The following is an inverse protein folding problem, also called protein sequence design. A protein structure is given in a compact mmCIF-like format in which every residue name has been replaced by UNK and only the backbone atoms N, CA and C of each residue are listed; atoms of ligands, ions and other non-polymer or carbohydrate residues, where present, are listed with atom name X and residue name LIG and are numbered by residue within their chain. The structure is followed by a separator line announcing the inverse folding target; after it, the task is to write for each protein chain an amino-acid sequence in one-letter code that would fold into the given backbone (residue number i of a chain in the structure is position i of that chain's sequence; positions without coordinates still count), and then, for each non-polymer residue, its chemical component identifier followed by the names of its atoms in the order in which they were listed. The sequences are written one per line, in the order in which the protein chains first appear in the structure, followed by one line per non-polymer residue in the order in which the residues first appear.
data_IF_726825738781
#
_entry.id   IF_726825738781
#
_cell.length_a   1.000
_cell.length_b   1.000
_cell.length_c   1.000
_cell.angle_alpha   90.00
_cell.angle_beta   90.00
_cell.angle_gamma   90.00
#
_symmetry.space_group_name_H-M   'P 1'
#
loop_
_entity.id
_entity.type
_entity.pdbx_description
1 polymer ?
#
# COMPACT_ATOMS: atom_id res chain seq x y z
N UNK A 1 19.12 -7.44 14.06
CA UNK A 1 18.16 -6.36 13.67
C UNK A 1 17.42 -7.16 12.24
N UNK A 2 16.41 -7.10 12.72
CA UNK A 2 14.90 -8.25 11.34
C UNK A 2 15.24 -7.21 10.22
N UNK A 3 15.29 -7.76 9.18
CA UNK A 3 15.33 -7.04 7.88
C UNK A 3 13.58 -7.28 7.59
N UNK A 4 13.03 -6.20 7.48
CA UNK A 4 11.37 -6.58 7.35
C UNK A 4 11.62 -6.60 5.55
N UNK A 5 11.28 -7.61 5.16
CA UNK A 5 10.66 -8.19 3.42
C UNK A 5 9.27 -7.53 3.67
N UNK A 6 9.38 -6.38 2.91
CA UNK A 6 8.53 -5.42 2.95
C UNK A 6 8.43 -5.83 1.12
N UNK A 7 7.62 -6.54 0.71
CA UNK A 7 6.95 -6.95 -0.68
C UNK A 7 6.56 -5.53 -1.17
N UNK A 8 7.42 -4.65 -2.01
CA UNK A 8 6.63 -3.23 -2.54
C UNK A 8 6.47 -3.87 -3.74
N UNK A 9 5.66 -4.13 -4.60
CA UNK A 9 5.45 -4.47 -5.59
C UNK A 9 5.48 -3.15 -6.56
N UNK A 10 7.26 -3.45 -7.88
CA UNK A 10 6.54 -2.00 -8.13
C UNK A 10 5.49 -1.81 -9.77
N UNK A 11 5.25 -0.98 -10.05
CA UNK A 11 4.50 -0.51 -10.91
C UNK A 11 4.94 -1.12 -12.54
N UNK A 12 4.35 -2.68 -12.66
CA UNK A 12 4.71 -3.05 -13.67
C UNK A 12 4.33 -2.76 -14.86
N UNK A 13 5.20 -2.33 -15.80
CA UNK A 13 4.01 -1.96 -17.45
C UNK A 13 4.41 -2.98 -18.07
N UNK A 14 3.55 -3.55 -19.56
CA UNK A 14 3.28 -4.71 -19.63
C UNK A 14 3.81 -4.86 -21.06
N UNK A 15 4.86 -3.76 -21.57
CA UNK A 15 5.63 -3.93 -22.41
C UNK A 15 7.44 -4.78 -22.02
N UNK A 16 7.91 -3.55 -20.96
CA UNK A 16 9.10 -3.26 -20.48
C UNK A 16 9.52 -3.95 -19.13
N UNK A 17 8.50 -3.82 -18.99
CA UNK A 17 8.29 -4.61 -17.27
C UNK A 17 9.23 -3.70 -15.78
N UNK A 18 8.71 -2.10 -16.31
CA UNK A 18 9.24 -1.70 -15.17
C UNK A 18 8.53 0.16 -15.47
N UNK A 19 7.62 0.24 -14.64
CA UNK A 19 6.35 1.41 -15.35
C UNK A 19 7.16 3.25 -14.91
N UNK A 20 8.51 3.23 -15.19
CA UNK A 20 9.27 4.66 -15.39
C UNK A 20 7.88 5.59 -15.14
N UNK A 21 7.73 6.59 -14.11
CA UNK A 21 6.70 7.80 -14.07
C UNK A 21 6.74 8.78 -14.27
N UNK A 22 8.79 8.91 -15.15
CA UNK A 22 9.25 10.56 -14.95
C UNK A 22 9.29 10.33 -16.65
N UNK A 23 8.84 11.60 -17.35
CA UNK A 23 9.04 12.08 -18.25
C UNK A 23 10.56 12.75 -18.71
N UNK A 24 11.10 12.35 -19.58
CA UNK A 24 12.10 12.53 -20.40
C UNK A 24 12.63 14.39 -19.71
N UNK A 25 13.74 13.80 -19.59
CA UNK A 25 14.99 15.32 -18.74
C UNK A 25 16.36 15.23 -19.99
N UNK A 26 16.36 15.73 -20.92
CA UNK A 26 17.34 15.86 -22.07
C UNK A 26 19.01 15.68 -21.19
N UNK A 27 18.97 15.63 -20.35
CA UNK A 27 20.45 15.39 -19.91
C UNK A 27 20.78 14.24 -18.25
N UNK A 28 19.86 14.33 -17.42
CA UNK A 28 20.02 13.33 -16.16
C UNK A 28 18.96 12.81 -15.83
N UNK A 29 18.52 11.62 -16.26
CA UNK A 29 17.14 10.69 -16.32
C UNK A 29 17.15 10.11 -14.38
N UNK A 30 16.58 10.35 -13.93
CA UNK A 30 15.98 9.42 -12.72
C UNK A 30 14.57 9.04 -12.79
N UNK A 31 14.87 7.35 -12.93
CA UNK A 31 13.65 6.36 -12.43
C UNK A 31 13.02 6.80 -11.68
N UNK A 32 10.97 6.86 -11.74
CA UNK A 32 10.27 6.80 -10.36
C UNK A 32 9.94 6.04 -10.42
N UNK A 33 9.52 5.69 -9.36
CA UNK A 33 8.42 4.02 -9.04
C UNK A 33 7.15 4.35 -8.24
N UNK A 34 6.23 3.92 -8.37
CA UNK A 34 5.42 3.75 -7.32
C UNK A 34 5.54 2.39 -6.53
N UNK A 35 5.82 2.56 -5.41
CA UNK A 35 5.91 1.41 -4.27
C UNK A 35 4.86 1.21 -3.28
N UNK A 36 3.78 -0.06 -3.61
CA UNK A 36 3.18 -0.29 -2.58
C UNK A 36 3.10 -1.52 -1.56
N UNK A 37 2.79 -1.42 -0.83
CA UNK A 37 2.56 -2.50 0.54
C UNK A 37 1.08 -2.65 0.59
N UNK A 38 0.71 -3.63 0.79
CA UNK A 38 -0.39 -4.61 1.16
C UNK A 38 -0.05 -5.10 2.73
N UNK A 39 0.71 -4.76 3.40
CA UNK A 39 1.04 -5.45 4.60
C UNK A 39 -0.23 -4.60 5.74
N UNK A 40 -0.58 -5.77 6.53
CA UNK A 40 -1.53 -5.25 7.96
C UNK A 40 -1.36 -5.94 8.65
N UNK A 41 -1.43 -5.80 10.16
CA UNK A 41 -0.87 -4.72 10.40
C UNK A 41 0.55 -3.58 10.59
N UNK A 42 0.41 -2.38 10.34
CA UNK A 42 1.84 -1.78 10.41
C UNK A 42 2.48 -1.58 11.86
N UNK A 43 3.36 -1.51 12.41
CA UNK A 43 3.88 -1.54 13.24
C UNK A 43 3.67 -0.79 14.35
N UNK A 44 2.85 -0.19 14.56
CA UNK A 44 2.27 1.13 15.19
C UNK A 44 0.97 1.17 15.07
N UNK A 45 0.53 -0.33 14.60
CA UNK A 45 -1.15 -0.54 14.24
C UNK A 45 -2.08 0.56 14.28
N UNK A 46 -1.78 1.29 13.07
CA UNK A 46 -2.26 1.73 12.43
C UNK A 46 -3.16 1.53 11.68
N UNK A 47 -4.37 0.98 11.36
CA UNK A 47 -4.75 0.61 10.11
C UNK A 47 -5.39 1.57 8.85
N UNK A 48 -4.75 2.00 7.60
CA UNK A 48 -4.53 3.18 7.12
C UNK A 48 -5.25 1.89 5.74
N UNK A 49 -5.89 2.64 4.71
CA UNK A 49 -6.26 1.85 3.70
C UNK A 49 -6.25 3.25 2.11
N UNK A 50 -5.76 2.75 0.87
CA UNK A 50 -6.15 3.93 0.27
C UNK A 50 -7.22 3.93 -0.03
N UNK A 51 -8.05 4.90 -0.43
CA UNK A 51 -9.34 5.02 -0.46
C UNK A 51 -9.38 5.57 -2.13
N UNK A 52 -7.96 6.43 -2.40
CA UNK A 52 -8.44 6.96 -3.53
C UNK A 52 -7.09 7.81 -4.46
N UNK A 53 -6.88 7.34 -5.49
CA UNK A 53 -5.54 7.54 -6.40
C UNK A 53 -5.95 8.81 -7.42
N UNK A 54 -5.57 9.95 -7.85
CA UNK A 54 -5.55 10.47 -9.11
C UNK A 54 -4.62 11.09 -9.30
N UNK A 55 -4.09 11.60 -10.84
CA UNK A 55 -3.09 12.38 -11.37
C UNK A 55 -4.28 13.32 -11.87
N UNK A 56 -3.56 14.49 -10.74
CA UNK A 56 -3.84 15.87 -11.17
C UNK A 56 -2.37 16.80 -12.55
N UNK A 57 -3.16 17.99 -13.05
CA UNK A 57 -1.67 18.51 -13.87
C UNK A 57 -0.86 19.15 -13.02
N UNK A 58 0.13 19.53 -12.74
CA UNK A 58 1.15 19.92 -12.72
C UNK A 58 0.47 21.63 -12.44
N UNK A 59 1.25 22.05 -13.83
CA UNK A 59 0.77 23.49 -14.00
C UNK A 59 -0.73 24.03 -13.72
N UNK A 60 -1.49 23.14 -13.29
CA UNK A 60 -3.57 23.91 -12.78
C UNK A 60 -2.92 24.24 -11.96
N UNK A 61 -2.46 23.66 -10.70
CA UNK A 61 -1.58 23.25 -9.39
C UNK A 61 -0.59 23.81 -9.07
N UNK A 62 -0.02 25.02 -9.36
CA UNK A 62 1.14 25.81 -9.35
C UNK A 62 1.69 26.10 -7.41
N UNK A 63 0.53 25.99 -7.16
CA UNK A 63 0.92 26.41 -5.32
C UNK A 63 1.23 25.12 -4.90
N UNK A 64 1.50 23.93 -5.71
CA UNK A 64 1.25 22.71 -5.25
C UNK A 64 2.72 22.11 -5.57
N UNK A 65 3.37 23.10 -6.39
CA UNK A 65 4.43 22.85 -6.80
C UNK A 65 6.27 22.67 -5.86
N UNK A 66 5.71 23.75 -5.06
CA UNK A 66 6.66 24.68 -4.38
C UNK A 66 7.05 23.55 -2.93
N UNK A 67 6.45 22.45 -3.09
CA UNK A 67 7.16 21.32 -1.51
C UNK A 67 6.78 21.47 -0.64
N UNK A 68 5.09 21.75 -0.74
CA UNK A 68 4.68 21.45 0.09
C UNK A 68 2.69 20.09 0.36
N UNK A 69 3.21 19.46 1.12
CA UNK A 69 1.85 18.52 1.06
C UNK A 69 0.28 19.70 1.62
N UNK A 70 0.32 20.05 0.16
CA UNK A 70 -1.21 21.02 0.55
C UNK A 70 -2.14 19.76 0.18
N UNK A 71 -3.07 20.01 0.97
CA UNK A 71 -4.28 19.34 0.75
C UNK A 71 -5.32 19.75 -0.15
N UNK A 72 -4.90 19.30 -1.72
CA UNK A 72 -5.71 19.94 -2.59
C UNK A 72 -7.30 20.38 -2.14
N UNK A 73 -7.83 19.12 -1.58
CA UNK A 73 -8.95 19.29 -0.79
C UNK A 73 -8.31 18.72 1.12
N UNK A 74 -9.49 18.62 1.61
CA UNK A 74 -9.19 18.25 3.00
C UNK A 74 -9.00 16.63 3.14
N UNK A 75 -9.34 16.17 1.92
CA UNK A 75 -8.91 14.26 2.03
C UNK A 75 -7.96 14.14 1.09
N UNK A 76 -7.27 15.00 0.73
CA UNK A 76 -6.16 14.53 -0.88
C UNK A 76 -4.56 14.53 -0.49
N UNK A 77 -3.85 14.25 -0.24
CA UNK A 77 -2.47 14.17 0.38
C UNK A 77 -1.79 14.37 -1.27
N UNK A 78 -0.93 14.76 -1.19
CA UNK A 78 -0.16 15.09 -2.40
C UNK A 78 1.38 14.58 -2.48
N UNK A 79 1.78 13.29 -3.13
CA UNK A 79 3.00 12.70 -3.02
C UNK A 79 4.04 13.34 -3.95
N UNK A 80 4.65 14.78 -3.89
CA UNK A 80 5.54 15.77 -4.51
C UNK A 80 7.06 15.36 -4.39
N UNK A 81 7.71 14.03 -3.61
CA UNK A 81 8.88 13.96 -3.47
C UNK A 81 9.22 13.00 -3.23
N UNK A 82 9.82 12.22 -3.78
CA UNK A 82 10.72 10.79 -3.51
C UNK A 82 10.67 10.16 -1.93
N UNK A 83 10.60 9.63 -1.23
CA UNK A 83 10.92 8.68 0.28
C UNK A 83 12.60 9.49 0.45
N UNK A 84 13.24 8.13 -0.49
CA UNK A 84 14.76 7.87 -0.50
C UNK A 84 15.55 9.26 -0.87
N UNK A 85 15.55 9.86 -1.72
CA UNK A 85 16.49 11.25 -2.14
C UNK A 85 15.35 12.53 -1.72
N UNK A 86 14.35 12.46 -1.55
CA UNK A 86 13.63 13.52 -1.33
C UNK A 86 13.76 14.58 -2.45
N UNK A 87 13.84 13.94 -3.83
CA UNK A 87 13.94 15.09 -5.18
C UNK A 87 12.43 15.04 -5.36
N UNK A 88 12.37 15.71 -6.40
CA UNK A 88 10.30 15.47 -7.23
C UNK A 88 10.27 14.40 -7.95
N UNK A 89 9.08 14.01 -7.62
CA UNK A 89 8.86 12.94 -7.67
C UNK A 89 8.16 12.01 -9.01
N UNK A 90 7.87 13.29 -10.13
CA UNK A 90 6.84 13.27 -11.54
C UNK A 90 7.27 14.31 -11.91
N UNK A 91 7.10 14.53 -13.24
CA UNK A 91 6.92 16.02 -14.46
C UNK A 91 5.65 15.88 -14.61
N UNK A 92 5.42 17.10 -14.83
CA UNK A 92 4.00 17.68 -15.36
C UNK A 92 2.39 16.99 -14.72
N UNK A 93 2.84 15.83 -14.18
CA UNK A 93 1.78 15.20 -13.52
C UNK A 93 2.02 15.17 -12.09
N UNK A 94 1.22 15.27 -10.73
CA UNK A 94 0.88 15.00 -9.95
C UNK A 94 0.09 13.90 -8.78
N UNK A 95 0.94 12.72 -8.19
CA UNK A 95 0.38 11.92 -7.68
C UNK A 95 -0.44 12.37 -6.34
N UNK A 96 -1.48 12.12 -6.13
CA UNK A 96 -2.67 12.61 -5.55
C UNK A 96 -3.69 11.28 -4.64
N UNK A 97 -3.02 11.19 -3.46
CA UNK A 97 -3.92 9.84 -2.49
C UNK A 97 -5.19 10.55 -1.52
N UNK A 98 -6.05 9.94 -0.95
CA UNK A 98 -6.65 9.68 0.23
C UNK A 98 -6.57 8.53 0.67
N UNK A 99 -6.30 8.60 1.85
CA UNK A 99 -6.02 7.51 3.06
C UNK A 99 -6.82 7.75 4.08
N UNK A 100 -7.51 6.39 4.57
CA UNK A 100 -8.71 6.65 5.52
C UNK A 100 -8.15 5.57 6.57
N UNK A 101 -8.95 5.86 7.99
CA UNK A 101 -9.25 4.79 8.62
C UNK A 101 -9.74 3.13 8.30
N UNK A 102 -8.96 1.83 8.23
CA UNK A 102 -9.58 1.02 7.90
C UNK A 102 -10.15 0.30 8.50
N UNK A 103 -11.85 0.39 7.69
CA UNK A 103 -12.78 0.00 8.29
C UNK A 103 -13.17 -1.20 7.26
N UNK A 104 -13.87 -2.23 8.36
CA UNK A 104 -14.49 -3.31 7.21
C UNK A 104 -15.97 -3.15 6.24
N UNK A 105 -15.99 -3.61 5.28
CA UNK A 105 -16.62 -3.57 4.06
C UNK A 105 -16.62 -1.99 3.52
N UNK A 106 -15.89 -1.42 3.60
CA UNK A 106 -15.53 -0.22 2.82
C UNK A 106 -14.53 -0.22 2.01
N UNK A 107 -15.27 0.56 0.51
CA UNK A 107 -14.34 0.18 -1.06
C UNK A 107 -13.19 1.20 -0.30
N UNK A 108 -11.98 0.39 -0.91
CA UNK A 108 -10.61 0.87 -1.46
C UNK A 108 -10.09 0.28 -2.80
N UNK A 109 -8.92 1.22 -3.04
CA UNK A 109 -8.01 0.27 -3.74
C UNK A 109 -7.18 -0.80 -3.62
N UNK A 110 -7.52 -2.01 -4.41
CA UNK A 110 -6.97 -2.79 -4.07
C UNK A 110 -5.55 -3.39 -5.16
N UNK A 111 -5.55 -2.67 -6.05
CA UNK A 111 -4.76 -2.99 -7.42
C UNK A 111 -3.96 -2.14 -8.19
N UNK A 112 -3.41 -1.17 -8.49
CA UNK A 112 -2.98 -0.49 -8.78
C UNK A 112 -1.77 -1.24 -10.70
N UNK A 113 -2.26 -0.52 -11.85
CA UNK A 113 -1.47 -1.43 -12.89
C UNK A 113 -1.45 -0.46 -13.47
N UNK A 114 0.03 -0.05 -14.20
CA UNK A 114 0.20 1.02 -15.37
C UNK A 114 0.20 -0.04 -16.91
N UNK A 115 -0.77 0.74 -17.96
CA UNK A 115 -0.62 -0.01 -19.52
C UNK A 115 -0.28 1.39 -20.41
N UNK A 116 0.36 0.82 -21.62
CA UNK A 116 0.62 1.79 -22.37
C UNK A 116 -0.20 2.16 -22.90
N UNK A 117 -0.78 4.06 -23.04
CA UNK A 117 -2.26 4.32 -23.26
C UNK A 117 -2.55 3.87 -25.05
N UNK A 118 -1.57 3.27 -25.25
CA UNK A 118 -3.04 2.47 -26.81
C UNK A 118 -4.00 1.18 -26.02
N UNK A 119 -3.30 0.79 -25.05
CA UNK A 119 -4.19 -0.49 -24.37
C UNK A 119 -5.29 0.36 -23.54
N UNK A 120 -6.72 -0.37 -23.25
CA UNK A 120 -7.55 0.09 -22.25
C UNK A 120 -7.82 -0.62 -21.11
N UNK A 121 -8.16 -0.54 -20.02
CA UNK A 121 -8.06 -0.92 -18.86
C UNK A 121 -8.78 -2.65 -18.67
N UNK A 122 -8.27 -3.26 -18.54
CA UNK A 122 -8.54 -4.43 -18.07
C UNK A 122 -10.01 -4.74 -17.55
N UNK A 123 -10.69 -5.62 -17.30
CA UNK A 123 -11.64 -6.60 -16.53
C UNK A 123 -11.61 -5.76 -15.24
N UNK A 124 -12.48 -4.97 -14.70
CA UNK A 124 -12.87 -4.77 -13.39
C UNK A 124 -11.23 -3.05 -12.77
N UNK A 125 -10.93 -2.71 -14.36
CA UNK A 125 -10.09 -1.75 -13.74
C UNK A 125 -10.85 -0.46 -14.31
N UNK A 126 -10.63 0.46 -13.87
CA UNK A 126 -10.63 1.70 -14.22
C UNK A 126 -9.22 2.66 -14.42
N UNK A 127 -9.55 3.96 -15.59
CA UNK A 127 -8.03 4.34 -15.69
C UNK A 127 -8.29 5.67 -15.10
N UNK A 128 -7.61 6.40 -14.19
CA UNK A 128 -7.35 7.25 -13.66
C UNK A 128 -6.35 8.56 -13.89
N UNK A 129 -5.95 8.94 -15.34
CA UNK A 129 -5.21 9.34 -15.98
C UNK A 129 -4.11 8.87 -16.73
N UNK A 130 -3.11 9.91 -17.70
CA UNK A 130 -1.95 9.02 -18.01
C UNK A 130 -0.69 10.13 -17.31
N UNK A 131 0.10 9.32 -17.41
CA UNK A 131 1.67 9.88 -16.73
C UNK A 131 2.64 9.19 -17.71
N UNK A 132 3.63 10.39 -18.47
CA UNK A 132 4.93 9.28 -18.76
C UNK A 132 4.33 8.26 -20.11
N UNK A 133 3.50 8.63 -20.52
CA UNK A 133 3.14 7.92 -22.04
C UNK A 133 2.15 6.56 -21.50
N UNK A 134 2.21 5.89 -19.73
CA UNK A 134 1.22 5.25 -19.26
C UNK A 134 0.39 5.51 -18.73
N UNK A 135 -0.69 4.49 -18.97
CA UNK A 135 -2.16 4.71 -18.29
C UNK A 135 -1.82 4.19 -16.93
N UNK A 136 -2.30 4.83 -15.84
CA UNK A 136 -2.39 4.43 -14.44
C UNK A 136 -4.08 3.91 -14.24
N UNK A 137 -3.86 2.84 -13.60
CA UNK A 137 -5.79 1.73 -13.85
C UNK A 137 -5.76 1.22 -12.35
N UNK A 138 -6.63 1.69 -11.82
CA UNK A 138 -6.83 0.79 -10.25
C UNK A 138 -8.12 -0.22 -10.29
N UNK A 139 -7.96 -0.61 -9.48
CA UNK A 139 -8.64 -1.33 -9.39
C UNK A 139 -9.35 -1.29 -7.68
N UNK A 140 -10.47 -1.45 -7.49
CA UNK A 140 -11.13 -1.29 -6.45
C UNK A 140 -11.80 -2.59 -5.51
N UNK A 141 -11.90 -2.68 -4.70
CA UNK A 141 -12.39 -3.33 -3.85
C UNK A 141 -12.86 -3.47 -2.42
N UNK A 142 -13.28 -4.58 -1.77
CA UNK A 142 -14.32 -4.42 -0.17
C UNK A 142 -13.11 -4.67 0.55
N UNK A 143 -12.82 -3.97 1.94
CA UNK A 143 -12.00 -4.34 3.15
C UNK A 143 -12.61 -5.59 3.73
N UNK A 144 -12.10 -6.74 4.04
CA UNK A 144 -12.91 -7.64 4.79
C UNK A 144 -13.38 -7.50 6.08
N UNK A 145 -14.45 -7.86 6.18
CA UNK A 145 -14.64 -7.57 7.66
C UNK A 145 -13.79 -8.11 8.67
N UNK A 146 -13.38 -8.01 9.95
CA UNK A 146 -12.43 -8.37 10.77
C UNK A 146 -13.56 -9.31 11.38
N UNK A 147 -13.35 -10.96 10.86
CA UNK A 147 -13.68 -11.33 11.60
C UNK A 147 -12.80 -12.58 12.70
N UNK A 148 -13.43 -11.65 14.23
CA UNK A 148 -13.16 -11.65 15.09
C UNK A 148 -13.41 -13.35 15.37
N UNK A 149 -12.25 -14.60 15.48
CA UNK A 149 -13.03 -15.87 15.83
C UNK A 149 -13.53 -15.68 16.55
N UNK A 150 -14.69 -16.86 16.65
CA UNK A 150 -15.45 -16.65 18.11
C UNK A 150 -14.64 -17.28 19.33
N UNK A 151 -14.56 -16.66 20.33
CA UNK A 151 -14.11 -17.27 21.13
C UNK A 151 -14.36 -18.56 21.49
N UNK A 152 -13.00 -19.17 21.66
CA UNK A 152 -13.11 -20.66 21.68
C UNK A 152 -13.29 -21.61 22.97
N UNK A 153 -14.61 -21.51 23.27
CA UNK A 153 -15.02 -22.20 24.39
C UNK A 153 -13.99 -23.45 24.64
N UNK A 154 -13.08 -23.37 25.74
CA UNK A 154 -12.33 -24.42 25.82
C UNK A 154 -13.13 -25.64 26.58
N UNK A 155 -13.95 -25.94 25.75
CA UNK A 155 -14.28 -27.22 26.74
C UNK A 155 -13.19 -27.59 27.49
N UNK A 156 -13.40 -28.36 28.43
CA UNK A 156 -12.20 -28.94 28.95
C UNK A 156 -12.63 -30.74 29.15
N UNK A 157 -12.01 -30.88 27.86
CA UNK A 157 -11.22 -32.54 28.11
C UNK A 157 -10.83 -33.17 28.99
N UNK A 158 -11.42 -33.40 30.30
CA UNK A 158 -11.01 -34.29 31.37
C UNK A 158 -10.31 -35.62 30.23
N UNK A 159 -9.37 -35.57 30.12
CA UNK A 159 -8.95 -36.58 29.46
C UNK A 159 -7.90 -37.11 29.71
N UNK A 160 -7.10 -37.13 31.05
CA UNK A 160 -6.50 -37.60 31.54
C UNK A 160 -6.32 -38.53 32.93
N UNK A 161 -6.49 -39.31 33.32
CA UNK A 161 -6.87 -39.94 34.74
C UNK A 161 -5.36 -39.75 35.64
N UNK A 162 -5.41 -39.20 36.72
CA UNK A 162 -4.40 -38.96 38.09
C UNK A 162 -3.67 -40.67 38.03
N UNK A 163 -2.67 -40.90 37.47
CA UNK A 163 -1.36 -41.68 38.40
C UNK A 163 -0.74 -41.18 39.14
N UNK A 164 -0.45 -41.48 40.35
CA UNK A 164 0.42 -41.30 41.50
C UNK A 164 1.54 -42.22 41.65
N UNK A 165 2.18 -42.22 41.56
CA UNK A 165 3.86 -42.77 41.85
C UNK A 165 4.55 -41.87 42.73
N UNK A 166 5.34 -42.11 43.85
CA UNK A 166 6.39 -42.01 44.73
C UNK A 166 7.86 -41.95 44.16
N UNK A 167 8.61 -41.27 44.31
CA UNK A 167 9.86 -41.55 45.11
C UNK A 167 10.31 -40.74 45.45
N UNK A 168 10.42 -40.79 47.63
CA UNK A 168 11.48 -39.76 48.28
C UNK A 168 12.56 -40.14 48.35
N UNK A 169 14.01 -39.79 48.47
CA UNK A 169 14.74 -40.13 48.81
C UNK A 169 15.39 -39.26 49.71
N UNK A 170 15.20 -39.62 50.73
CA UNK A 170 16.34 -38.92 52.36
C UNK A 170 17.76 -38.94 51.93
N UNK A 171 18.12 -37.94 52.37
CA UNK A 171 19.74 -38.22 53.24
C UNK A 171 20.23 -37.13 54.99
N UNK A 172 19.80 -37.54 55.53
CA UNK A 172 20.00 -36.64 56.78
C UNK A 172 21.96 -36.52 57.03
N UNK A 173 22.41 -36.09 57.98
CA UNK A 173 22.70 -36.61 59.30
C UNK A 173 22.23 -36.02 60.10
#
# INVERSE_FOLDING_TARGET
MSRILIFYFLAYDDINGDADLMADPLLDRKNRFIYITRMWPLADMRTLSLEDIKLINERDNPSVADYVVLALTPDYVVLALTPDTHEKDTDKRLICVTIIERLGGMKCICDIIFLYRSKGPPQFYTSTGDINGLQMCVKEGFIPLLRVPPPVLQTQSNLYPHSLSHHAYQTSP
#
